data_IF_548477707126
#
_entry.id   IF_548477707126
#
_cell.length_a   1.000
_cell.length_b   1.000
_cell.length_c   1.000
_cell.angle_alpha   90.00
_cell.angle_beta   90.00
_cell.angle_gamma   90.00
#
_symmetry.space_group_name_H-M   'P 1'
#
loop_
_entity.id
_entity.type
_entity.pdbx_description
1 polymer ?
#
# COMPACT_ATOMS: atom_id res chain seq x y z
N UNK A 1 24.87 -49.45 -42.50
CA UNK A 1 24.94 -48.79 -40.94
C UNK A 1 24.78 -47.15 -41.92
N UNK A 2 23.57 -46.68 -41.55
CA UNK A 2 23.29 -45.58 -41.89
C UNK A 2 22.51 -44.79 -40.39
N UNK A 3 23.48 -43.62 -39.80
CA UNK A 3 22.97 -43.05 -38.62
C UNK A 3 21.95 -42.25 -38.48
N UNK A 4 21.48 -42.66 -37.30
CA UNK A 4 20.13 -41.46 -36.73
C UNK A 4 20.29 -40.19 -36.50
N UNK A 5 19.55 -39.79 -36.82
CA UNK A 5 19.48 -38.03 -36.15
C UNK A 5 18.44 -37.48 -35.95
N UNK A 6 17.92 -37.68 -34.54
CA UNK A 6 16.53 -37.59 -34.67
C UNK A 6 16.69 -35.82 -33.61
N UNK A 7 16.04 -35.03 -34.62
CA UNK A 7 15.97 -33.35 -34.15
C UNK A 7 14.94 -33.56 -32.77
N UNK A 8 15.57 -33.58 -31.56
CA UNK A 8 14.95 -33.30 -30.17
C UNK A 8 14.40 -31.44 -30.11
N UNK A 9 13.44 -30.98 -30.50
CA UNK A 9 12.84 -29.98 -30.82
C UNK A 9 12.86 -29.63 -28.98
N UNK A 10 13.57 -28.83 -28.44
CA UNK A 10 13.35 -28.43 -26.86
C UNK A 10 12.54 -27.51 -27.20
N UNK A 11 11.46 -27.70 -26.87
CA UNK A 11 10.37 -26.02 -26.79
C UNK A 11 10.46 -25.50 -25.45
N UNK A 12 11.36 -24.21 -25.46
CA UNK A 12 11.86 -23.40 -23.83
C UNK A 12 9.80 -23.07 -23.33
N UNK A 13 9.70 -23.71 -23.00
CA UNK A 13 8.28 -22.43 -21.59
C UNK A 13 8.87 -21.65 -21.31
N UNK A 14 9.17 -20.48 -21.81
CA UNK A 14 9.67 -19.38 -20.58
C UNK A 14 8.23 -18.47 -19.81
N UNK A 15 8.23 -18.98 -18.93
CA UNK A 15 6.92 -18.64 -18.38
C UNK A 15 7.61 -17.20 -17.46
N UNK A 16 6.63 -16.19 -17.64
CA UNK A 16 6.75 -14.76 -17.30
C UNK A 16 6.47 -15.00 -16.15
N UNK A 17 7.06 -15.16 -15.03
CA UNK A 17 6.61 -14.63 -13.23
C UNK A 17 6.88 -13.17 -13.55
N UNK A 18 5.03 -12.84 -14.25
CA UNK A 18 4.84 -11.29 -13.45
C UNK A 18 5.35 -10.89 -12.03
N UNK A 19 6.16 -10.38 -11.46
CA UNK A 19 6.65 -10.00 -10.57
C UNK A 19 5.37 -8.57 -10.19
N UNK A 20 4.28 -8.81 -9.44
CA UNK A 20 3.47 -8.48 -9.02
C UNK A 20 3.93 -7.20 -8.39
N UNK A 21 4.71 -6.37 -8.31
CA UNK A 21 5.13 -5.72 -7.14
C UNK A 21 4.66 -5.02 -6.22
N UNK A 22 3.42 -4.55 -6.61
CA UNK A 22 2.82 -3.82 -5.45
C UNK A 22 1.84 -5.21 -4.88
N UNK A 23 1.13 -4.03 -3.68
CA UNK A 23 0.21 -5.48 -2.82
C UNK A 23 -0.87 -4.75 -2.40
N UNK A 24 -2.06 -5.18 -2.07
CA UNK A 24 -3.21 -4.74 -1.05
C UNK A 24 -3.15 -5.59 0.12
N UNK A 25 -4.33 -4.57 0.99
CA UNK A 25 -4.76 -5.64 2.47
C UNK A 25 -5.12 -7.26 2.18
N UNK A 26 -4.86 -8.26 2.27
CA UNK A 26 -5.27 -9.61 2.02
C UNK A 26 -6.15 -9.86 3.16
N UNK A 27 -6.15 -9.67 4.43
CA UNK A 27 -6.75 -10.00 5.86
C UNK A 27 -6.58 -8.70 6.76
N UNK A 28 -7.28 -8.78 7.88
CA UNK A 28 -7.56 -8.08 8.96
C UNK A 28 -7.64 -9.11 9.90
N UNK A 29 -7.30 -9.16 10.59
CA UNK A 29 -7.59 -10.14 12.39
C UNK A 29 -7.95 -8.82 13.38
N UNK A 30 -9.18 -9.28 14.14
CA UNK A 30 -9.54 -8.97 15.47
C UNK A 30 -9.88 -9.59 16.24
N UNK A 31 -9.50 -9.39 16.93
CA UNK A 31 -9.81 -11.02 18.57
C UNK A 31 -9.72 -12.00 18.22
N UNK A 32 -8.65 -12.32 16.93
CA UNK A 32 -8.60 -13.79 16.69
C UNK A 32 -9.40 -14.01 15.41
N UNK A 33 -10.60 -13.57 14.90
CA UNK A 33 -11.69 -13.60 14.21
C UNK A 33 -10.72 -12.68 12.74
N UNK A 34 -10.73 -13.49 11.50
CA UNK A 34 -9.76 -13.19 10.39
C UNK A 34 -10.92 -12.78 9.57
N UNK A 35 -11.00 -11.39 8.92
CA UNK A 35 -12.10 -10.86 7.65
C UNK A 35 -11.09 -10.40 6.56
N UNK A 36 -11.41 -11.37 5.38
CA UNK A 36 -10.66 -11.25 4.59
C UNK A 36 -10.98 -9.97 3.78
N UNK A 37 -9.70 -9.12 2.93
CA UNK A 37 -9.06 -7.98 2.58
C UNK A 37 -10.03 -8.26 1.05
N UNK A 38 -10.02 -6.99 0.43
CA UNK A 38 -10.21 -6.45 -1.04
C UNK A 38 -8.75 -7.24 -1.64
N UNK A 39 -9.09 -8.50 -2.49
CA UNK A 39 -8.06 -8.69 -3.55
C UNK A 39 -9.00 -7.89 -4.83
N UNK A 40 -8.48 -6.35 -5.81
CA UNK A 40 -8.99 -6.04 -6.52
C UNK A 40 -9.15 -6.46 -7.54
N UNK A 41 -8.03 -7.79 -8.23
CA UNK A 41 -7.98 -8.25 -8.93
C UNK A 41 -8.84 -9.29 -9.50
N UNK A 42 -8.70 -10.51 -8.26
CA UNK A 42 -9.91 -11.12 -8.38
C UNK A 42 -11.35 -10.52 -8.64
N UNK A 43 -11.80 -9.59 -7.58
CA UNK A 43 -12.81 -8.70 -7.56
C UNK A 43 -14.07 -8.75 -8.71
N UNK A 44 -12.73 -8.12 -9.70
CA UNK A 44 -13.28 -7.21 -10.66
C UNK A 44 -14.30 -8.46 -11.70
N UNK A 45 -13.77 -9.68 -11.27
CA UNK A 45 -14.33 -10.83 -12.57
C UNK A 45 -15.61 -11.83 -11.67
N UNK A 46 -15.82 -11.37 -10.44
CA UNK A 46 -16.61 -11.73 -9.28
C UNK A 46 -18.30 -11.43 -9.69
N UNK A 47 -19.23 -12.29 -9.78
CA UNK A 47 -20.50 -11.72 -9.79
C UNK A 47 -21.40 -13.04 -9.23
N UNK A 48 -21.93 -12.66 -8.39
CA UNK A 48 -21.92 -11.50 -7.49
C UNK A 48 -20.93 -11.37 -6.89
N UNK A 49 -20.09 -9.96 -6.15
CA UNK A 49 -19.15 -9.60 -5.62
C UNK A 49 -19.33 -9.89 -4.23
N UNK A 50 -18.54 -10.75 -3.93
CA UNK A 50 -18.48 -11.37 -2.16
C UNK A 50 -18.72 -10.27 -1.53
N UNK A 51 -19.24 -10.28 -0.28
CA UNK A 51 -19.73 -9.05 0.80
C UNK A 51 -18.62 -8.92 1.65
N UNK A 52 -17.84 -8.18 1.58
CA UNK A 52 -16.75 -8.41 2.82
C UNK A 52 -16.74 -7.00 3.49
N UNK A 53 -16.31 -7.10 4.53
CA UNK A 53 -16.09 -5.87 5.73
C UNK A 53 -14.50 -4.53 4.77
N UNK A 54 -13.94 -5.06 3.74
CA UNK A 54 -13.47 -4.28 2.77
C UNK A 54 -13.93 -3.59 2.13
N UNK A 55 -13.66 -2.28 1.81
CA UNK A 55 -14.09 -1.89 0.83
C UNK A 55 -14.40 -2.52 -0.49
N UNK A 56 -14.71 -2.07 -1.62
CA UNK A 56 -14.65 -2.88 -3.12
C UNK A 56 -13.89 -1.30 -3.35
N UNK A 57 -12.54 -1.66 -4.79
CA UNK A 57 -11.94 -0.55 -4.94
C UNK A 57 -11.73 -1.56 -6.65
N UNK A 58 -11.06 -0.56 -7.66
CA UNK A 58 -10.88 -0.84 -8.98
C UNK A 58 -9.42 -0.74 -9.30
N UNK A 59 -8.35 -0.99 -8.07
CA UNK A 59 -6.84 -0.77 -8.52
C UNK A 59 -6.19 -2.23 -9.08
N UNK A 60 -7.00 -2.86 -10.15
CA UNK A 60 -6.78 -4.31 -10.45
C UNK A 60 -5.08 -4.56 -10.61
N UNK A 61 -5.03 -3.54 -11.14
CA UNK A 61 -3.10 -3.37 -11.34
C UNK A 61 -2.10 -3.29 -10.08
N UNK A 62 -2.73 -3.18 -8.65
CA UNK A 62 -1.81 -3.40 -7.30
C UNK A 62 -1.67 -1.43 -6.91
N UNK A 63 -2.18 -1.02 -8.24
CA UNK A 63 -1.74 0.48 -8.37
C UNK A 63 -2.02 1.38 -6.91
N UNK A 64 -1.49 2.69 -7.26
CA UNK A 64 -1.51 3.37 -6.08
C UNK A 64 -2.73 5.05 -6.53
N UNK A 65 -3.18 5.99 -5.75
CA UNK A 65 -3.44 6.95 -6.13
C UNK A 65 -2.04 7.86 -5.92
N UNK A 66 -1.92 8.96 -6.72
CA UNK A 66 -0.81 10.16 -6.86
C UNK A 66 -1.34 11.28 -6.42
N UNK A 67 -0.59 12.05 -5.59
CA UNK A 67 -0.73 13.65 -5.21
C UNK A 67 -1.85 14.07 -6.31
N UNK A 68 -1.63 14.36 -7.35
CA UNK A 68 -2.93 15.29 -8.17
C UNK A 68 -3.91 14.68 -8.03
N UNK A 69 -4.23 13.90 -8.13
CA UNK A 69 -5.71 13.15 -7.05
C UNK A 69 -6.28 13.26 -5.85
N UNK A 70 -5.30 13.72 -4.75
CA UNK A 70 -5.50 14.11 -3.54
C UNK A 70 -6.45 15.18 -3.40
N UNK A 71 -6.79 15.85 -4.41
CA UNK A 71 -8.43 16.86 -4.20
C UNK A 71 -9.62 15.98 -4.76
N UNK A 72 -9.55 14.49 -5.16
CA UNK A 72 -10.60 13.96 -5.40
C UNK A 72 -10.96 12.48 -4.60
N UNK A 73 -11.90 11.79 -4.70
CA UNK A 73 -12.96 11.06 -4.08
C UNK A 73 -11.76 9.77 -4.24
N UNK A 74 -10.94 9.65 -4.95
CA UNK A 74 -10.33 8.30 -5.23
C UNK A 74 -9.37 8.52 -3.88
N UNK A 75 -8.56 9.38 -3.41
CA UNK A 75 -7.70 9.23 -2.06
C UNK A 75 -8.59 8.82 -0.84
N UNK A 76 -9.53 8.82 -0.62
CA UNK A 76 -10.68 8.49 0.57
C UNK A 76 -10.57 7.07 0.55
N UNK A 77 -10.42 6.61 0.18
CA UNK A 77 -10.52 4.30 -0.26
C UNK A 77 -9.88 3.97 -1.25
N UNK A 78 -9.42 4.60 -2.13
CA UNK A 78 -8.90 4.13 -3.35
C UNK A 78 -9.68 4.92 -4.20
N UNK A 79 -9.43 4.47 -5.68
CA UNK A 79 -9.81 4.65 -6.93
C UNK A 79 -11.10 3.29 -6.87
N UNK A 80 -12.11 3.98 -7.56
CA UNK A 80 -13.46 3.41 -7.68
C UNK A 80 -14.31 2.74 -6.48
N UNK A 81 -13.65 3.32 -5.17
CA UNK A 81 -14.17 2.78 -4.12
C UNK A 81 -15.78 2.65 -3.92
N UNK A 82 -16.06 1.76 -3.39
CA UNK A 82 -17.41 1.52 -2.71
C UNK A 82 -17.75 0.69 -1.79
N UNK A 83 -19.03 1.27 -0.79
CA UNK A 83 -18.74 0.57 0.38
C UNK A 83 -19.04 -1.04 0.74
N UNK A 84 -18.05 -1.23 1.69
CA UNK A 84 -17.99 -2.40 2.13
C UNK A 84 -19.55 -2.73 2.86
N UNK A 85 -20.29 -4.13 2.48
CA UNK A 85 -21.46 -4.79 2.92
C UNK A 85 -21.08 -4.87 4.30
N UNK A 86 -20.35 -5.39 4.71
CA UNK A 86 -20.10 -6.30 6.13
C UNK A 86 -19.55 -5.04 7.20
N UNK A 87 -18.91 -5.46 8.26
CA UNK A 87 -18.03 -4.57 9.10
C UNK A 87 -17.82 -5.73 10.42
N UNK A 88 -16.62 -5.70 10.55
CA UNK A 88 -15.82 -5.92 11.71
C UNK A 88 -16.03 -5.43 13.03
N UNK A 89 -16.49 -6.31 13.75
CA UNK A 89 -16.60 -6.10 15.26
C UNK A 89 -15.10 -6.02 16.14
N UNK A 90 -15.36 -5.05 17.10
CA UNK A 90 -14.10 -4.76 17.53
C UNK A 90 -14.70 -4.06 18.75
N UNK A 91 -13.65 -4.19 19.92
CA UNK A 91 -13.42 -3.52 20.78
C UNK A 91 -13.12 -2.50 21.10
N UNK A 92 -12.97 -1.03 21.54
CA UNK A 92 -12.01 -0.11 21.83
C UNK A 92 -11.10 -0.36 22.95
N UNK A 93 -9.51 -0.43 22.73
CA UNK A 93 -8.29 -0.87 22.95
C UNK A 93 -7.90 -2.25 22.10
N UNK A 94 -8.56 -2.81 21.83
CA UNK A 94 -8.31 -4.63 20.86
C UNK A 94 -7.28 -3.50 19.82
N UNK A 95 -6.84 -4.51 19.58
CA UNK A 95 -5.33 -4.49 18.17
C UNK A 95 -6.31 -5.16 17.02
N UNK A 96 -5.92 -4.43 15.93
CA UNK A 96 -6.18 -4.98 14.63
C UNK A 96 -5.21 -5.43 14.22
N UNK A 97 -5.00 -6.50 13.33
CA UNK A 97 -3.87 -7.08 12.69
C UNK A 97 -3.86 -7.01 11.60
N UNK A 98 -3.36 -6.15 10.48
CA UNK A 98 -3.14 -6.22 9.39
C UNK A 98 -2.22 -6.90 8.56
N UNK A 99 -2.89 -7.50 7.28
CA UNK A 99 -1.99 -8.29 6.85
C UNK A 99 -1.85 -7.99 5.08
N UNK A 100 -0.41 -7.36 4.58
CA UNK A 100 -0.43 -7.14 3.23
C UNK A 100 -0.33 -8.53 2.29
N UNK A 101 -0.32 -8.27 1.32
CA UNK A 101 0.01 -9.86 -0.11
C UNK A 101 1.37 -9.83 0.33
N UNK A 102 1.65 -8.67 -0.18
CA UNK A 102 3.18 -8.46 -0.34
C UNK A 102 3.64 -6.56 -0.46
N UNK A 103 5.06 -6.54 0.04
CA UNK A 103 5.34 -5.15 -0.49
C UNK A 103 6.84 -5.53 -0.81
N UNK A 104 7.26 -4.29 -1.75
CA UNK A 104 8.56 -4.25 -1.80
C UNK A 104 9.51 -3.57 -1.05
N UNK A 105 10.89 -4.03 -1.17
CA UNK A 105 11.94 -3.30 -0.32
C UNK A 105 12.02 -1.58 -0.49
N UNK A 106 12.13 -1.80 -1.92
CA UNK A 106 11.90 -0.45 -2.30
C UNK A 106 10.96 0.58 -2.19
N UNK A 107 9.78 0.23 -1.66
CA UNK A 107 8.84 1.00 -1.20
C UNK A 107 8.44 1.93 -0.08
N UNK A 108 9.69 2.48 0.14
CA UNK A 108 10.45 2.90 1.63
C UNK A 108 9.00 3.94 1.99
N UNK A 109 8.39 3.98 3.40
CA UNK A 109 7.28 4.76 3.05
C UNK A 109 6.49 5.01 4.76
N UNK A 110 5.79 5.84 5.45
CA UNK A 110 5.15 5.61 6.41
C UNK A 110 3.93 4.75 6.17
N UNK A 111 3.56 3.81 7.19
CA UNK A 111 2.45 3.93 7.88
C UNK A 111 1.40 4.34 8.49
N UNK A 112 0.05 4.77 7.73
CA UNK A 112 -0.87 5.84 8.76
C UNK A 112 -2.11 5.33 8.46
N UNK A 113 -2.88 5.25 10.13
CA UNK A 113 -3.92 4.75 10.36
C UNK A 113 -5.20 5.92 10.72
N UNK A 114 -6.58 6.24 10.04
CA UNK A 114 -7.23 6.64 10.70
C UNK A 114 -8.60 6.18 10.38
N UNK A 115 -9.35 6.40 11.22
CA UNK A 115 -10.93 6.56 11.53
C UNK A 115 -11.92 7.56 11.58
N UNK A 116 -12.94 7.36 10.82
CA UNK A 116 -14.40 8.24 10.12
C UNK A 116 -15.17 7.34 10.94
N UNK A 117 -16.34 8.58 11.37
CA UNK A 117 -17.84 8.20 11.75
C UNK A 117 -18.21 8.03 10.55
N UNK A 118 -19.13 6.70 10.81
CA UNK A 118 -20.34 6.76 9.27
C UNK A 118 -21.75 7.01 10.06
N UNK A 119 -21.56 7.65 11.35
CA UNK A 119 -22.92 7.63 11.85
C UNK A 119 -23.82 6.81 12.17
N UNK A 120 -25.08 7.12 12.17
CA UNK A 120 -26.15 6.23 12.63
C UNK A 120 -26.81 5.22 11.41
N UNK A 121 -26.56 6.21 10.08
CA UNK A 121 -26.90 5.13 9.20
C UNK A 121 -25.92 3.63 8.84
N UNK A 122 -25.14 3.96 9.58
CA UNK A 122 -23.87 2.42 9.57
C UNK A 122 -22.71 2.96 7.68
N UNK A 123 -22.06 2.01 7.83
CA UNK A 123 -20.40 2.11 6.77
C UNK A 123 -21.13 1.69 5.42
N UNK A 124 -22.48 0.37 5.65
CA UNK A 124 -22.76 0.33 4.18
C UNK A 124 -23.62 1.09 3.56
N UNK A 125 -24.01 2.13 3.99
CA UNK A 125 -24.71 3.43 3.35
C UNK A 125 -23.68 4.97 3.72
N UNK A 126 -22.64 4.81 4.28
CA UNK A 126 -22.25 6.05 4.29
C UNK A 126 -21.82 6.71 2.98
N UNK A 127 -22.43 8.12 3.13
CA UNK A 127 -21.14 8.65 1.51
C UNK A 127 -20.04 8.87 1.60
N UNK A 128 -19.07 8.28 1.25
CA UNK A 128 -17.54 8.38 1.65
C UNK A 128 -17.25 10.15 1.38
N UNK A 129 -17.64 10.98 0.51
CA UNK A 129 -17.17 11.93 0.78
C UNK A 129 -17.63 13.03 2.23
N UNK A 130 -18.33 12.27 2.84
CA UNK A 130 -18.76 12.87 3.82
C UNK A 130 -18.03 12.56 4.90
N UNK A 131 -16.93 11.30 4.87
CA UNK A 131 -16.40 11.08 6.06
C UNK A 131 -15.37 12.16 6.51
N UNK A 132 -14.97 11.84 7.46
CA UNK A 132 -14.40 13.15 8.55
C UNK A 132 -13.15 12.06 9.05
N UNK A 133 -11.90 12.05 8.98
CA UNK A 133 -11.10 11.34 9.11
C UNK A 133 -10.24 11.86 10.30
N UNK A 134 -9.91 11.14 11.43
CA UNK A 134 -8.89 11.48 12.47
C UNK A 134 -7.78 10.62 12.73
N UNK A 135 -6.56 10.83 12.82
CA UNK A 135 -5.22 9.66 12.62
C UNK A 135 -5.61 9.04 14.39
N UNK A 136 -5.65 7.92 13.99
CA UNK A 136 -5.06 7.04 15.16
C UNK A 136 -3.99 6.52 15.59
N UNK A 137 -3.33 6.37 14.35
CA UNK A 137 -1.61 5.48 14.38
C UNK A 137 -1.27 6.23 13.01
N UNK A 138 0.47 6.85 13.44
CA UNK A 138 1.60 6.79 12.39
C UNK A 138 2.54 6.25 13.03
N UNK A 139 3.46 6.15 11.79
CA UNK A 139 4.62 5.80 12.08
C UNK A 139 5.34 6.14 10.43
N UNK A 140 6.74 7.08 10.91
CA UNK A 140 7.36 7.15 9.56
C UNK A 140 8.98 6.68 9.53
N UNK A 141 10.08 7.46 9.48
CA UNK A 141 11.07 7.02 9.65
C UNK A 141 11.90 6.99 10.92
N UNK A 142 12.23 6.04 11.34
CA UNK A 142 12.81 5.78 12.74
C UNK A 142 14.82 6.23 12.30
N UNK A 143 15.30 6.36 13.61
CA UNK A 143 17.01 6.42 13.53
C UNK A 143 17.53 5.06 12.78
N UNK A 144 18.71 5.65 11.92
CA UNK A 144 19.11 4.93 10.66
C UNK A 144 18.39 4.96 9.34
N UNK A 145 17.16 5.52 9.15
CA UNK A 145 16.92 5.85 7.87
C UNK A 145 15.80 4.45 7.42
N UNK A 146 15.42 3.75 8.45
CA UNK A 146 14.51 2.50 8.12
C UNK A 146 12.81 3.54 8.43
N UNK A 147 12.25 3.22 7.30
CA UNK A 147 10.62 3.21 7.40
C UNK A 147 9.89 2.36 8.06
N UNK A 148 8.64 2.37 8.28
CA UNK A 148 7.90 1.57 8.80
C UNK A 148 7.24 0.35 8.25
N UNK A 149 7.36 0.87 6.47
CA UNK A 149 7.25 -0.23 5.78
C UNK A 149 8.41 -1.50 5.62
N UNK A 150 9.40 -0.96 5.94
CA UNK A 150 10.74 -1.69 6.18
C UNK A 150 10.18 -2.48 7.56
N UNK A 151 9.83 -2.32 8.78
CA UNK A 151 9.52 -2.84 10.16
C UNK A 151 8.11 -3.52 9.86
N UNK A 152 6.93 -3.90 8.47
CA UNK A 152 5.76 -3.94 8.30
C UNK A 152 6.67 -5.19 7.30
N UNK A 153 7.42 -4.60 6.60
CA UNK A 153 8.02 -6.16 5.99
C UNK A 153 8.61 -7.38 6.44
N UNK A 154 9.32 -6.60 8.09
CA UNK A 154 10.21 -7.43 8.96
C UNK A 154 8.99 -8.31 9.38
N UNK A 155 8.23 -7.89 9.73
CA UNK A 155 6.89 -8.89 10.22
C UNK A 155 6.21 -9.30 9.59
N UNK A 156 6.83 -9.81 8.43
CA UNK A 156 5.76 -10.69 7.06
C UNK A 156 4.59 -10.08 6.84
N UNK A 157 5.17 -8.45 6.04
CA UNK A 157 3.52 -8.00 5.84
C UNK A 157 1.94 -7.80 6.55
N UNK A 158 3.07 -7.59 7.83
CA UNK A 158 2.01 -7.47 9.06
C UNK A 158 2.19 -5.86 9.71
N UNK A 159 0.79 -5.30 9.98
CA UNK A 159 0.99 -4.31 10.42
C UNK A 159 -0.07 -4.31 11.52
N UNK A 160 -0.10 -3.78 12.71
CA UNK A 160 -0.93 -3.41 14.20
C UNK A 160 -1.45 -2.29 14.39
N UNK A 161 -2.60 -2.01 14.64
CA UNK A 161 -3.40 -0.68 14.90
C UNK A 161 -3.94 -0.87 16.20
N UNK A 162 -4.34 0.06 17.13
CA UNK A 162 -5.20 -0.25 18.36
C UNK A 162 -6.03 0.50 18.45
N UNK A 163 -7.19 -0.02 18.77
CA UNK A 163 -9.00 0.96 18.24
C UNK A 163 -8.58 2.11 19.71
N UNK A 164 -8.74 3.16 19.83
CA UNK A 164 -8.68 4.22 21.03
C UNK A 164 -9.35 3.80 21.75
N UNK A 165 -9.57 3.64 23.35
CA UNK A 165 -10.30 3.19 24.23
C UNK A 165 -11.29 4.66 24.57
N UNK A 166 -11.05 5.29 24.07
CA UNK A 166 -11.66 7.19 24.46
C UNK A 166 -12.73 7.18 23.42
N UNK A 167 -12.66 6.83 22.34
CA UNK A 167 -14.03 7.05 21.27
C UNK A 167 -15.30 6.15 22.03
N UNK A 168 -16.13 6.87 21.31
CA UNK A 168 -17.70 6.62 21.15
C UNK A 168 -17.62 5.18 20.40
N UNK A 169 -18.57 4.01 21.12
CA UNK A 169 -19.16 3.38 20.14
C UNK A 169 -19.83 3.70 19.15
N UNK A 170 -19.60 2.96 17.98
CA UNK A 170 -20.54 3.30 16.58
C UNK A 170 -19.70 2.45 15.14
N UNK A 171 -20.29 2.73 14.62
CA UNK A 171 -19.68 2.04 13.08
C UNK A 171 -18.83 3.20 12.40
N UNK A 172 -17.47 2.83 12.43
CA UNK A 172 -16.38 3.36 11.68
C UNK A 172 -15.88 2.92 10.19
N UNK A 173 -14.92 3.78 9.73
CA UNK A 173 -14.14 3.67 8.58
C UNK A 173 -12.83 2.98 8.96
N UNK A 174 -12.26 2.51 9.01
CA UNK A 174 -11.15 2.14 9.27
C UNK A 174 -10.56 2.79 7.49
N UNK A 175 -9.55 3.68 7.91
CA UNK A 175 -8.78 3.74 6.67
C UNK A 175 -7.10 3.54 7.14
N UNK A 176 -6.51 2.43 6.62
CA UNK A 176 -5.20 2.55 6.42
C UNK A 176 -4.20 2.52 4.97
N UNK A 177 -3.43 2.92 5.43
CA UNK A 177 -2.42 3.36 4.17
C UNK A 177 -0.90 3.51 4.26
N UNK A 178 -0.56 3.07 3.18
CA UNK A 178 0.77 2.87 3.42
C UNK A 178 1.27 4.32 2.13
N UNK A 179 2.36 4.91 2.20
CA UNK A 179 2.78 6.07 1.20
C UNK A 179 4.45 5.55 0.69
N UNK A 180 4.57 4.95 -0.75
CA UNK A 180 5.95 4.47 -0.83
C UNK A 180 6.36 5.87 -1.48
N UNK A 181 7.44 6.03 -1.01
CA UNK A 181 8.78 7.26 -1.33
C UNK A 181 9.51 7.38 -2.12
N UNK A 182 10.02 6.34 -3.23
CA UNK A 182 10.71 5.83 -3.79
C UNK A 182 11.00 6.64 -4.88
N UNK A 183 10.02 7.62 -5.38
CA UNK A 183 9.73 8.37 -6.75
C UNK A 183 9.36 10.23 -5.94
N UNK A 184 9.09 9.99 -4.54
CA UNK A 184 8.36 11.06 -4.12
C UNK A 184 10.15 12.37 -4.35
N UNK A 185 10.84 12.36 -4.41
CA UNK A 185 11.60 13.81 -5.16
C UNK A 185 11.38 14.61 -6.07
N UNK A 186 10.49 13.83 -6.81
CA UNK A 186 10.10 14.40 -7.68
C UNK A 186 8.52 14.98 -7.38
N UNK A 187 8.09 16.29 -7.86
CA UNK A 187 6.75 16.54 -8.06
C UNK A 187 5.35 15.04 -8.55
N UNK A 188 4.72 14.67 -7.56
CA UNK A 188 3.59 14.16 -8.10
C UNK A 188 4.07 12.60 -7.73
N UNK A 189 5.67 12.34 -7.37
CA UNK A 189 6.19 11.08 -7.30
C UNK A 189 5.38 10.38 -5.95
N UNK A 190 5.39 10.67 -4.97
CA UNK A 190 4.51 9.53 -4.27
C UNK A 190 3.19 9.08 -3.97
N UNK A 191 3.62 7.97 -3.88
CA UNK A 191 2.55 6.91 -4.17
C UNK A 191 1.30 6.40 -2.77
N UNK A 192 0.41 6.72 -2.75
CA UNK A 192 -0.98 6.41 -1.80
C UNK A 192 -1.23 4.93 -1.76
N UNK A 193 -1.68 4.04 -1.32
CA UNK A 193 -2.24 3.03 -1.24
C UNK A 193 -3.32 2.77 0.27
N UNK A 194 -4.46 3.66 -0.04
CA UNK A 194 -5.44 3.76 1.09
C UNK A 194 -6.46 2.70 0.88
N UNK A 195 -6.84 1.62 2.22
CA UNK A 195 -7.40 0.45 1.94
C UNK A 195 -8.93 1.07 3.00
N UNK A 196 -9.64 0.69 2.66
CA UNK A 196 -10.89 1.44 3.62
C UNK A 196 -11.45 -0.41 4.76
N UNK A 197 -11.67 -0.40 5.49
CA UNK A 197 -12.89 -0.96 6.47
C UNK A 197 -13.57 -1.00 7.26
N UNK A 198 -14.90 -1.74 7.31
CA UNK A 198 -16.13 -1.38 7.57
C UNK A 198 -15.46 -1.50 9.51
N UNK A 199 -15.82 -1.24 10.28
CA UNK A 199 -15.55 -1.36 12.06
C UNK A 199 -17.00 -1.36 12.61
N UNK A 200 -17.39 -2.25 13.42
CA UNK A 200 -18.84 -2.10 14.38
C UNK A 200 -17.82 -2.38 15.91
N UNK A 201 -17.47 -0.88 16.53
CA UNK A 201 -17.01 -0.55 17.62
C UNK A 201 -17.54 -0.67 18.80
N UNK A 202 -17.37 -1.48 19.71
CA UNK A 202 -17.32 -1.39 20.65
C UNK A 202 -16.92 -0.88 21.77
N UNK A 203 -17.22 0.45 22.66
CA UNK A 203 -16.85 1.50 23.73
C UNK A 203 -17.62 1.55 24.82
N UNK A 204 -16.86 2.09 26.03
CA UNK A 204 -17.44 2.76 27.10
C UNK A 204 -17.09 4.26 27.07
N UNK A 205 -16.36 4.67 25.80
CA UNK A 205 -15.70 6.01 25.90
C UNK A 205 -16.48 6.99 25.16
N UNK A 206 -16.50 8.18 24.73
CA UNK A 206 -17.36 9.21 24.47
C UNK A 206 -16.81 10.13 23.35
N UNK A 207 -15.18 10.12 23.32
CA UNK A 207 -15.12 11.18 22.23
C UNK A 207 -15.47 10.76 20.98
N UNK A 208 -15.52 12.11 20.47
CA UNK A 208 -16.33 12.04 18.89
C UNK A 208 -14.65 13.32 18.10
N UNK A 209 -13.73 13.37 17.67
CA UNK A 209 -12.37 13.72 17.84
C UNK A 209 -12.86 14.32 16.04
N UNK A 210 -12.48 15.52 16.24
CA UNK A 210 -12.77 16.09 15.18
C UNK A 210 -11.81 16.00 13.78
N UNK A 211 -12.47 15.29 12.88
CA UNK A 211 -11.95 14.70 11.81
C UNK A 211 -11.56 15.64 10.74
N UNK A 212 -11.05 15.23 9.55
CA UNK A 212 -10.77 16.07 8.45
C UNK A 212 -11.20 15.02 7.22
N UNK A 213 -11.50 15.79 5.80
CA UNK A 213 -12.16 15.46 4.75
C UNK A 213 -11.46 14.31 4.43
N UNK A 214 -11.44 13.12 3.44
CA UNK A 214 -10.05 12.34 2.81
C UNK A 214 -9.60 12.82 1.97
N UNK A 215 -10.09 14.28 0.82
CA UNK A 215 -9.54 14.84 -0.40
C UNK A 215 -8.74 16.58 0.56
N UNK A 216 -8.56 16.38 1.35
CA UNK A 216 -8.30 17.47 2.49
C UNK A 216 -7.02 17.01 3.38
N UNK A 217 -6.99 15.36 2.99
CA UNK A 217 -5.82 14.97 4.01
C UNK A 217 -4.64 15.07 3.77
N UNK A 218 -4.38 15.63 2.84
CA UNK A 218 -2.92 15.68 1.88
C UNK A 218 -3.03 16.84 0.53
N UNK A 219 -1.90 17.57 0.75
CA UNK A 219 -1.55 18.83 -0.38
C UNK A 219 -0.30 18.19 -1.10
N UNK A 220 -0.53 17.77 -2.42
CA UNK A 220 0.95 17.49 -3.68
C UNK A 220 2.46 18.21 -2.96
N UNK A 221 2.29 19.01 -2.36
CA UNK A 221 3.49 20.28 -1.94
C UNK A 221 3.65 20.42 -0.23
N UNK A 222 3.41 18.82 0.23
CA UNK A 222 4.04 19.24 1.69
C UNK A 222 4.95 18.51 1.88
N UNK A 223 5.76 18.98 2.54
CA UNK A 223 7.44 18.07 2.74
C UNK A 223 7.20 16.72 3.01
N UNK A 224 5.88 15.60 3.43
CA UNK A 224 6.16 14.27 3.58
C UNK A 224 5.44 13.85 2.06
N UNK A 225 5.52 14.56 1.17
CA UNK A 225 4.55 14.13 0.29
C UNK A 225 5.52 14.66 -0.88
N UNK A 226 6.52 15.58 -1.11
CA UNK A 226 7.46 15.69 -2.12
C UNK A 226 8.98 15.22 -1.53
N UNK A 227 9.49 14.18 -0.72
CA UNK A 227 10.13 13.99 -0.32
C UNK A 227 11.12 13.03 -0.83
N UNK A 228 12.67 14.10 -1.33
CA UNK A 228 13.62 12.93 -1.54
C UNK A 228 14.69 12.17 -0.46
N UNK A 229 13.91 10.58 -0.56
CA UNK A 229 14.76 9.48 0.54
C UNK A 229 15.84 9.18 -0.19
N UNK A 230 16.78 10.12 -1.01
CA UNK A 230 17.97 9.03 -1.23
C UNK A 230 19.09 10.07 -0.70
N UNK A 231 18.37 11.35 -0.36
CA UNK A 231 19.47 12.55 0.05
C UNK A 231 19.81 12.32 1.66
N UNK A 232 19.98 11.38 1.84
CA UNK A 232 20.51 10.85 3.57
C UNK A 232 19.63 11.50 4.66
N UNK A 233 18.40 11.50 4.70
CA UNK A 233 17.28 12.43 5.37
C UNK A 233 17.88 11.70 6.92
N UNK A 234 17.83 12.67 7.99
CA UNK A 234 17.64 12.30 9.54
C UNK A 234 15.88 12.38 10.30
N UNK A 235 15.35 13.38 9.27
CA UNK A 235 13.84 12.88 9.76
C UNK A 235 12.69 12.85 8.73
N UNK A 236 11.94 12.46 9.01
CA UNK A 236 10.95 12.84 8.20
C UNK A 236 9.49 13.35 8.54
N UNK A 237 9.08 14.21 8.66
CA UNK A 237 7.81 14.52 8.18
C UNK A 237 6.18 14.03 7.98
N UNK A 238 5.66 12.97 8.70
CA UNK A 238 4.78 12.36 8.58
C UNK A 238 3.96 13.24 8.09
N UNK A 239 2.90 12.88 6.57
CA UNK A 239 1.64 14.15 6.18
C UNK A 239 0.80 13.82 7.12
N UNK A 240 -0.26 14.38 6.91
CA UNK A 240 -1.49 14.66 7.17
C UNK A 240 -1.79 15.03 8.67
N UNK A 241 -3.48 14.91 8.86
CA UNK A 241 -3.38 16.12 10.37
C UNK A 241 -2.61 15.38 11.82
N UNK A 242 -2.58 15.91 12.44
CA UNK A 242 -2.15 15.87 13.47
C UNK A 242 -2.68 14.69 14.42
N UNK A 243 -2.29 13.42 14.85
CA UNK A 243 -2.89 12.71 15.98
C UNK A 243 -3.48 13.84 17.13
N UNK A 244 -4.88 13.35 17.10
CA UNK A 244 -5.70 14.47 18.18
C UNK A 244 -6.53 13.76 18.83
N UNK A 245 -6.01 12.81 19.18
CA UNK A 245 -6.89 11.08 19.96
C UNK A 245 -6.07 10.56 21.01
N UNK A 246 -6.97 10.55 22.35
CA UNK A 246 -6.09 10.02 23.70
C UNK A 246 -5.89 8.24 23.60
N UNK A 247 -4.73 7.98 23.53
CA UNK A 247 -4.74 6.40 23.87
C UNK A 247 -4.50 6.50 22.08
N UNK A 248 -4.44 7.31 21.00
CA UNK A 248 -3.79 7.10 19.69
C UNK A 248 -2.22 6.48 19.73
N UNK A 249 -1.33 5.71 19.13
CA UNK A 249 -0.27 4.89 19.06
C UNK A 249 0.40 5.39 17.86
N UNK A 250 2.00 5.42 17.84
CA UNK A 250 2.68 4.43 17.06
C UNK A 250 2.53 3.47 16.27
N UNK A 251 1.86 3.09 15.40
CA UNK A 251 0.97 2.30 14.92
C UNK A 251 2.61 1.14 14.69
N UNK A 252 2.66 0.09 14.84
CA UNK A 252 3.91 -1.08 14.93
C UNK A 252 3.73 -2.48 14.34
N UNK A 253 4.64 -2.90 13.03
CA UNK A 253 5.05 -4.10 13.03
C UNK A 253 4.63 -5.08 14.14
N UNK A 254 4.27 -6.00 14.25
CA UNK A 254 3.67 -6.25 15.43
C UNK A 254 5.45 -7.41 15.91
N UNK A 255 6.01 -7.24 17.20
CA UNK A 255 7.20 -7.78 17.62
C UNK A 255 7.31 -9.27 17.41
N UNK A 256 8.31 -9.89 16.37
CA UNK A 256 7.74 -11.81 16.63
C UNK A 256 7.68 -12.02 17.85
N UNK A 257 7.49 -13.03 18.02
CA UNK A 257 7.26 -13.94 19.57
C UNK A 257 8.67 -14.67 19.75
N UNK A 258 9.79 -14.26 20.66
CA UNK A 258 10.64 -14.93 20.65
C UNK A 258 10.09 -16.65 20.70
N UNK A 259 11.11 -17.44 19.64
CA UNK A 259 10.94 -18.80 20.21
C UNK A 259 10.72 -19.40 21.49
N UNK A 260 9.87 -20.12 22.07
CA UNK A 260 10.00 -20.22 23.04
C UNK A 260 10.94 -21.58 23.58
N UNK A 261 12.14 -21.25 23.98
CA UNK A 261 13.07 -22.55 24.53
C UNK A 261 12.39 -23.25 25.85
N UNK A 262 12.00 -24.50 25.00
CA UNK A 262 11.96 -25.14 25.72
C UNK A 262 12.89 -25.82 27.60
N UNK A 263 12.70 -25.04 28.60
CA UNK A 263 13.23 -24.99 29.58
C UNK A 263 13.00 -26.74 29.59
N UNK A 264 14.28 -27.39 29.94
CA UNK A 264 14.53 -28.73 30.42
C UNK A 264 14.42 -28.70 31.61
N UNK A 265 13.47 -29.03 32.12
CA UNK A 265 13.13 -29.45 33.67
C UNK A 265 13.49 -30.80 33.39
N UNK A 266 14.51 -31.17 34.35
CA UNK A 266 14.92 -32.58 34.66
C UNK A 266 13.96 -33.71 35.67
N UNK A 267 13.65 -34.73 34.78
CA UNK A 267 13.57 -35.69 35.66
C UNK A 267 13.57 -36.79 34.72
N UNK A 268 14.48 -38.29 35.15
CA UNK A 268 15.22 -39.45 34.84
C UNK A 268 13.54 -40.37 35.11
N UNK A 269 14.09 -41.18 34.21
CA UNK A 269 14.48 -42.75 34.32
C UNK A 269 14.77 -43.35 33.78
N UNK A 270 15.48 -44.34 34.18
CA UNK A 270 16.69 -45.48 33.23
C UNK A 270 16.10 -46.32 32.53
N UNK A 271 16.39 -47.38 31.39
CA UNK A 271 16.86 -48.40 31.12
C UNK A 271 17.76 -48.66 29.62
N UNK A 272 18.88 -49.32 29.68
CA UNK A 272 19.66 -50.20 29.35
C UNK A 272 19.76 -50.13 27.28
N UNK A 273 20.75 -49.78 27.02
CA UNK A 273 21.39 -50.55 26.30
C UNK A 273 21.70 -51.36 24.49
N UNK A 274 22.30 -51.19 23.30
CA UNK A 274 23.14 -50.96 23.21
C UNK A 274 23.12 -51.22 21.64
N UNK A 275 24.47 -51.21 20.76
CA UNK A 275 25.14 -50.62 19.96
C UNK A 275 25.40 -50.76 18.49
N UNK A 276 24.94 -50.00 18.08
CA UNK A 276 26.26 -50.24 15.95
C UNK A 276 26.25 -48.71 15.86
N UNK A 277 26.92 -48.41 15.31
CA UNK A 277 28.60 -48.50 14.57
C UNK A 277 29.26 -47.60 13.98
N UNK A 278 30.50 -47.04 13.99
CA UNK A 278 30.92 -45.84 13.35
C UNK A 278 31.82 -45.92 12.55
N UNK A 279 31.67 -45.30 11.25
CA UNK A 279 32.55 -45.34 10.21
C UNK A 279 32.75 -44.24 9.25
N UNK A 280 33.49 -43.66 8.66
CA UNK A 280 34.85 -42.58 8.88
C UNK A 280 34.25 -41.52 8.16
N UNK A 281 34.91 -39.96 8.33
CA UNK A 281 35.17 -39.10 8.05
C UNK A 281 36.45 -39.38 6.49
N UNK A 282 36.79 -38.40 5.63
CA UNK A 282 37.82 -38.25 4.52
C UNK A 282 37.79 -36.84 4.35
N UNK A 283 38.79 -36.57 4.88
CA UNK A 283 39.55 -35.00 4.51
C UNK A 283 39.83 -34.54 3.05
N UNK A 284 40.11 -33.74 2.62
CA UNK A 284 41.29 -32.42 1.82
C UNK A 284 40.89 -32.64 0.30
N UNK A 285 40.53 -31.88 -0.87
CA UNK A 285 41.20 -30.49 -1.17
C UNK A 285 41.74 -30.51 -2.31
N UNK A 286 42.50 -29.65 -3.15
CA UNK A 286 42.09 -28.31 -3.17
C UNK A 286 41.94 -28.01 -5.07
N UNK A 287 41.53 -25.99 -5.28
CA UNK A 287 42.04 -25.74 -6.64
C UNK A 287 41.70 -26.21 -7.91
N UNK A 288 41.02 -25.16 -8.64
CA UNK A 288 41.72 -24.18 -9.30
C UNK A 288 40.72 -23.26 -9.85
N UNK A 289 40.93 -21.76 -10.30
CA UNK A 289 40.07 -20.69 -10.78
C UNK A 289 40.63 -20.56 -12.20
N UNK A 290 39.21 -19.99 -12.91
CA UNK A 290 39.62 -18.93 -14.26
C UNK A 290 39.51 -19.34 -15.79
N UNK A 291 39.49 -18.98 -16.82
CA UNK A 291 38.97 -17.88 -16.92
C UNK A 291 37.97 -16.79 -17.71
N UNK A 292 37.66 -15.95 -17.50
CA UNK A 292 37.07 -15.22 -18.43
C UNK A 292 37.16 -15.19 -20.24
N UNK A 293 36.65 -15.38 -21.08
CA UNK A 293 37.15 -15.10 -22.53
C UNK A 293 35.73 -13.75 -22.75
N UNK A 294 36.68 -12.63 -22.93
CA UNK A 294 36.16 -11.91 -23.53
C UNK A 294 36.32 -11.51 -24.99
N UNK A 295 35.75 -11.09 -25.92
CA UNK A 295 35.40 -11.26 -27.46
C UNK A 295 34.98 -9.76 -27.99
N UNK A 296 36.59 -8.99 -28.39
CA UNK A 296 36.21 -7.81 -28.93
C UNK A 296 35.72 -7.83 -30.54
N UNK A 297 35.07 -7.09 -30.89
CA UNK A 297 35.45 -7.01 -32.19
C UNK A 297 35.36 -5.58 -32.31
N UNK A 298 36.19 -4.94 -32.96
CA UNK A 298 36.15 -3.06 -33.60
C UNK A 298 35.98 -3.32 -35.12
N UNK A 299 35.62 -1.97 -35.70
CA UNK A 299 35.42 -1.78 -36.87
C UNK A 299 34.72 -2.48 -37.82
N UNK A 300 34.35 -1.57 -39.21
CA UNK A 300 34.42 -0.27 -39.85
C UNK A 300 33.52 0.57 -39.81
N UNK A 301 33.65 2.18 -40.17
CA UNK A 301 32.62 3.18 -40.13
C UNK A 301 32.23 3.29 -41.84
N UNK A 302 31.09 4.13 -41.54
CA UNK A 302 30.57 4.55 -43.15
C UNK A 302 29.49 5.79 -42.22
N UNK A 303 29.92 6.87 -42.28
CA UNK A 303 28.84 8.25 -42.08
C UNK A 303 27.93 8.24 -43.08
N UNK A 304 27.12 8.57 -42.98
CA UNK A 304 26.03 9.97 -42.83
C UNK A 304 24.89 9.64 -43.40
N UNK A 305 23.32 11.15 -43.55
CA UNK A 305 23.49 11.58 -42.46
C UNK A 305 22.39 12.19 -41.82
N UNK A 306 21.65 12.57 -40.83
CA UNK A 306 20.86 12.80 -40.17
C UNK A 306 20.23 13.30 -41.09
N UNK A 307 18.66 12.98 -40.94
CA UNK A 307 17.29 14.40 -41.14
C UNK A 307 17.04 14.88 -39.76
N UNK A 308 16.83 16.54 -39.81
CA UNK A 308 16.39 17.02 -38.79
C UNK A 308 15.24 17.19 -39.54
N UNK A 309 14.19 17.22 -39.07
CA UNK A 309 12.55 17.87 -38.99
C UNK A 309 12.64 19.04 -37.99
N UNK A 310 12.38 20.10 -38.16
CA UNK A 310 12.13 21.12 -37.21
C UNK A 310 10.62 21.36 -37.01
N UNK A 311 10.19 21.93 -36.03
CA UNK A 311 8.84 22.14 -35.68
C UNK A 311 8.04 22.90 -36.37
N UNK A 312 7.33 22.71 -36.99
CA UNK A 312 6.17 23.98 -37.42
C UNK A 312 5.67 24.82 -36.54
N UNK A 313 5.75 25.55 -37.13
CA UNK A 313 4.95 26.81 -36.48
C UNK A 313 4.02 27.58 -36.72
N UNK A 314 2.62 27.65 -35.87
CA UNK A 314 1.36 28.00 -36.30
C UNK A 314 1.04 29.39 -36.76
N UNK A 315 1.26 29.99 -37.92
CA UNK A 315 0.35 31.53 -38.47
C UNK A 315 -1.27 31.56 -37.93
N UNK A 316 -1.56 32.86 -37.56
CA UNK A 316 -3.04 32.66 -37.25
C UNK A 316 -3.76 33.41 -38.55
N UNK A 317 -5.20 32.97 -38.35
CA UNK A 317 -6.61 33.65 -39.23
C UNK A 317 -6.90 34.90 -38.73
N UNK A 318 -7.08 35.86 -39.25
CA UNK A 318 -7.48 36.66 -38.22
C UNK A 318 -9.44 36.65 -39.32
N UNK A 319 -10.30 37.52 -38.40
CA UNK A 319 -11.35 38.42 -38.97
C UNK A 319 -12.91 37.45 -39.41
N UNK A 320 -13.60 37.83 -38.70
CA UNK A 320 -15.02 37.25 -39.19
C UNK A 320 -16.04 37.62 -38.60
N UNK A 321 -16.33 39.38 -38.19
CA UNK A 321 -17.04 40.08 -37.74
C UNK A 321 -18.52 39.83 -37.59
N UNK A 322 -19.61 39.34 -37.29
CA UNK A 322 -21.02 39.84 -37.00
C UNK A 322 -21.80 40.32 -35.84
N UNK A 323 -22.31 40.88 -35.05
CA UNK A 323 -23.49 41.87 -34.41
C UNK A 323 -24.51 41.05 -34.87
N UNK A 324 -25.19 40.65 -33.50
CA UNK A 324 -26.82 40.92 -33.71
C UNK A 324 -27.14 40.82 -32.20
N UNK A 325 -27.48 41.81 -31.69
CA UNK A 325 -28.29 42.63 -30.95
C UNK A 325 -28.88 41.88 -29.64
N UNK A 326 -28.44 42.19 -28.36
CA UNK A 326 -29.43 42.44 -27.16
C UNK A 326 -30.66 43.19 -27.02
N UNK A 327 -31.86 42.12 -26.59
CA UNK A 327 -33.10 43.61 -26.04
C UNK A 327 -33.04 43.36 -25.09
N UNK A 328 -32.72 44.21 -24.17
CA UNK A 328 -33.14 44.70 -22.91
C UNK A 328 -34.79 44.73 -22.98
N UNK A 329 -35.63 43.91 -22.35
CA UNK A 329 -36.73 44.58 -21.87
C UNK A 329 -36.73 44.81 -20.13
N UNK A 330 -37.40 46.30 -20.08
CA UNK A 330 -37.23 46.87 -18.85
C UNK A 330 -38.34 46.31 -17.68
N UNK A 331 -37.68 46.37 -16.15
CA UNK A 331 -38.80 46.29 -14.59
C UNK A 331 -39.60 47.47 -14.90
N UNK A 332 -40.65 48.08 -15.06
CA UNK A 332 -41.47 48.56 -14.78
C UNK A 332 -42.44 48.09 -12.90
N UNK A 333 -42.11 48.01 -12.03
CA UNK A 333 -42.87 48.94 -11.30
C UNK A 333 -44.49 49.81 -11.00
N UNK A 334 -45.03 48.91 -9.46
CA UNK A 334 -46.09 49.51 -9.18
C UNK A 334 -47.31 49.00 -9.63
N UNK A 335 -48.53 48.08 -9.22
CA UNK A 335 -49.28 48.23 -8.14
C UNK A 335 -50.36 46.82 -7.92
#
# INVERSE_FOLDING_TARGET
MSSFITKTVLAALVAAAGVRAHGHVESITVGGTEYEGLNPGAAAFENPRKELAAWFATNTDNGFVEPSAFGDADIICHRGAENAVKSAKVKAGEKITIKWDTWPESHKGPVIDYLASCGSAGCAKVDKTSLKFFKIAEAGMTSGGKFASDDLIAAGNTWEVTVPTSIKAGNYVLRHEIIALHAAGQENGAQNYPQCFNLEVESDGTAEPAGVAGTSLYTASEKGIVFDLYNNPTSYPIPGPKMNIAGGSSGAAPSTPATPTTGSGSDTPSNTAAPVESAPAESAAPVESAPAAGNGNQNNGGASPVETEAPATPQPTKTGCKAKKARRHARDMMN
#
